data_IF_303204622270
#
_entry.id   IF_303204622270
#
_cell.length_a   1.000
_cell.length_b   1.000
_cell.length_c   1.000
_cell.angle_alpha   90.00
_cell.angle_beta   90.00
_cell.angle_gamma   90.00
#
_symmetry.space_group_name_H-M   'P 1'
#
loop_
_entity.id
_entity.type
_entity.pdbx_description
1 polymer ?
#
# COMPACT_ATOMS: atom_id res chain seq x y z
N UNK A 1 -23.14 22.66 -28.17
CA UNK A 1 -22.14 22.28 -26.84
C UNK A 1 -21.54 23.45 -26.87
N UNK A 2 -22.25 24.36 -25.23
CA UNK A 2 -21.68 24.82 -24.34
C UNK A 2 -20.75 24.54 -23.26
N UNK A 3 -19.70 24.76 -23.65
CA UNK A 3 -18.94 25.12 -22.16
C UNK A 3 -18.67 25.51 -20.92
N UNK A 4 -19.18 25.09 -19.65
CA UNK A 4 -19.26 25.68 -18.93
C UNK A 4 -17.65 25.58 -18.02
N UNK A 5 -17.36 26.07 -17.92
CA UNK A 5 -16.11 26.57 -16.98
C UNK A 5 -15.85 26.97 -15.80
N UNK A 6 -15.73 26.02 -14.97
CA UNK A 6 -16.59 27.05 -13.47
C UNK A 6 -14.94 26.39 -12.78
N UNK A 7 -14.64 28.12 -12.83
CA UNK A 7 -13.45 27.95 -12.12
C UNK A 7 -12.96 28.38 -10.71
N UNK A 8 -14.32 29.03 -10.16
CA UNK A 8 -13.88 29.37 -9.04
C UNK A 8 -15.50 28.50 -8.03
N UNK A 9 -15.45 28.03 -6.85
CA UNK A 9 -16.94 27.69 -5.68
C UNK A 9 -16.38 29.08 -4.77
N UNK A 10 -16.94 29.83 -5.07
CA UNK A 10 -17.08 31.29 -3.80
C UNK A 10 -17.95 30.95 -3.01
N UNK A 11 -17.51 30.70 -1.86
CA UNK A 11 -18.57 30.35 -0.55
C UNK A 11 -18.32 28.64 0.09
N UNK A 12 -18.32 28.03 -1.04
CA UNK A 12 -18.58 26.56 -0.85
C UNK A 12 -17.52 25.78 -0.35
N UNK A 13 -16.18 26.33 -0.30
CA UNK A 13 -14.64 25.58 -0.58
C UNK A 13 -14.40 25.22 1.09
N UNK A 14 -14.92 26.40 2.04
CA UNK A 14 -13.95 26.51 3.34
C UNK A 14 -15.40 25.97 4.11
N UNK A 15 -14.54 25.59 5.40
CA UNK A 15 -15.36 25.35 6.69
C UNK A 15 -15.59 26.81 7.51
N UNK A 16 -16.65 26.69 7.68
CA UNK A 16 -17.51 27.95 8.87
C UNK A 16 -16.82 27.10 10.31
N UNK A 17 -15.88 28.13 10.95
CA UNK A 17 -15.77 27.51 12.28
C UNK A 17 -16.55 28.24 13.16
N UNK A 18 -17.43 29.21 12.87
CA UNK A 18 -18.80 29.84 13.72
C UNK A 18 -19.85 29.37 13.38
N UNK A 19 -20.35 28.66 12.40
CA UNK A 19 -21.46 27.82 12.27
C UNK A 19 -21.21 26.18 12.33
N UNK A 20 -20.29 25.92 12.07
CA UNK A 20 -19.85 24.45 12.18
C UNK A 20 -20.40 23.80 11.14
N UNK A 21 -20.53 24.83 9.58
CA UNK A 21 -21.22 24.12 8.54
C UNK A 21 -19.79 23.64 7.69
N UNK A 22 -20.23 22.52 6.92
CA UNK A 22 -18.80 21.88 5.46
C UNK A 22 -19.62 22.90 4.52
N UNK A 23 -17.65 23.44 3.91
CA UNK A 23 -18.23 23.47 2.49
C UNK A 23 -18.32 22.11 1.64
N UNK A 24 -18.20 22.37 0.30
CA UNK A 24 -18.22 20.95 -0.58
C UNK A 24 -16.86 20.16 -0.05
N UNK A 25 -15.97 20.32 0.28
CA UNK A 25 -14.84 19.49 0.32
C UNK A 25 -14.51 19.33 2.10
N UNK A 26 -14.68 20.23 2.72
CA UNK A 26 -14.32 20.18 4.33
C UNK A 26 -14.70 19.15 5.22
N UNK A 27 -15.77 18.76 4.51
CA UNK A 27 -16.55 17.67 5.52
C UNK A 27 -15.63 16.55 4.85
N UNK A 28 -15.27 16.10 3.23
CA UNK A 28 -14.75 15.02 3.19
C UNK A 28 -13.23 15.00 3.83
N UNK A 29 -12.99 16.23 3.79
CA UNK A 29 -11.44 16.04 4.81
C UNK A 29 -11.53 16.15 6.25
N UNK A 30 -12.46 16.58 6.88
CA UNK A 30 -12.15 16.82 8.53
C UNK A 30 -12.33 15.05 8.95
N UNK A 31 -13.78 14.28 8.19
CA UNK A 31 -13.55 13.23 7.86
C UNK A 31 -12.75 12.02 7.98
N UNK A 32 -11.83 12.09 6.69
CA UNK A 32 -10.68 11.09 6.75
C UNK A 32 -9.48 11.96 7.83
N UNK A 33 -9.49 13.48 8.22
CA UNK A 33 -8.54 13.64 9.64
C UNK A 33 -8.77 13.13 10.50
N UNK A 34 -10.09 12.83 11.03
CA UNK A 34 -10.47 12.38 12.01
C UNK A 34 -10.45 10.59 12.03
N UNK A 35 -10.49 9.74 11.20
CA UNK A 35 -9.88 8.69 10.92
C UNK A 35 -8.52 8.06 11.37
N UNK A 36 -7.68 9.47 10.83
CA UNK A 36 -6.08 9.19 10.64
C UNK A 36 -5.60 9.42 11.83
N UNK A 37 -6.29 10.30 12.56
CA UNK A 37 -5.99 10.81 13.99
C UNK A 37 -6.57 9.33 14.91
N UNK A 38 -7.45 9.04 14.87
CA UNK A 38 -7.96 8.09 15.78
C UNK A 38 -7.29 6.73 15.22
N UNK A 39 -6.76 6.05 14.60
CA UNK A 39 -6.25 5.07 13.76
C UNK A 39 -4.58 5.23 13.99
N UNK A 40 -4.22 6.44 14.61
CA UNK A 40 -3.24 7.04 15.42
C UNK A 40 -3.00 6.73 16.51
N UNK A 41 -4.17 6.26 17.17
CA UNK A 41 -4.05 6.60 18.90
C UNK A 41 -3.99 7.96 19.60
N UNK A 42 -3.80 7.73 20.79
CA UNK A 42 -3.57 8.93 22.00
C UNK A 42 -2.15 9.63 21.63
N UNK A 43 -1.90 10.94 21.41
CA UNK A 43 -0.31 11.60 21.58
C UNK A 43 0.43 10.79 22.85
N UNK A 44 1.47 10.41 23.23
CA UNK A 44 2.45 10.74 23.90
C UNK A 44 2.20 11.45 25.11
N UNK A 45 2.01 12.86 25.06
CA UNK A 45 1.47 13.60 26.25
C UNK A 45 0.01 13.73 26.61
N UNK A 46 -0.68 12.65 26.50
CA UNK A 46 -2.38 12.51 26.27
C UNK A 46 -1.98 11.31 26.92
N UNK A 47 -1.16 11.12 29.06
CA UNK A 47 -1.72 9.84 29.41
C UNK A 47 -3.04 10.13 30.37
N UNK A 48 -3.66 11.54 30.85
CA UNK A 48 -4.77 11.28 31.68
C UNK A 48 -5.65 11.41 31.13
N UNK A 49 -6.82 11.18 31.53
CA UNK A 49 -8.26 11.62 30.96
C UNK A 49 -8.59 13.38 30.49
N UNK A 50 -8.02 13.51 31.35
CA UNK A 50 -8.53 14.99 31.15
C UNK A 50 -7.45 15.73 30.29
N UNK A 51 -6.23 15.37 29.96
CA UNK A 51 -5.67 15.67 28.98
C UNK A 51 -6.27 15.20 27.70
N UNK A 52 -6.39 13.86 27.34
CA UNK A 52 -7.47 13.39 26.36
C UNK A 52 -8.69 13.77 26.54
N UNK A 53 -9.29 14.77 27.38
CA UNK A 53 -10.78 15.12 26.64
C UNK A 53 -10.56 16.85 26.17
N UNK A 54 -8.97 17.18 26.97
CA UNK A 54 -8.76 18.77 26.34
C UNK A 54 -8.15 18.37 24.50
N UNK A 55 -7.39 17.53 24.40
CA UNK A 55 -6.95 17.09 23.40
C UNK A 55 -7.87 17.03 22.07
N UNK A 56 -9.20 16.59 22.47
CA UNK A 56 -9.96 16.63 21.72
C UNK A 56 -11.09 17.20 21.77
N UNK A 57 -11.42 18.59 22.82
CA UNK A 57 -11.75 19.81 22.74
C UNK A 57 -11.04 20.93 21.84
N UNK A 58 -9.76 20.67 21.75
CA UNK A 58 -8.64 21.55 21.05
C UNK A 58 -8.85 21.23 19.52
N UNK A 59 -8.71 19.98 19.51
CA UNK A 59 -8.53 19.46 18.11
C UNK A 59 -10.48 19.82 17.29
N UNK A 60 -11.05 20.03 17.76
CA UNK A 60 -12.37 20.22 17.22
C UNK A 60 -12.91 22.00 17.11
N UNK A 61 -11.89 22.36 18.11
CA UNK A 61 -11.80 23.89 18.31
C UNK A 61 -10.82 24.70 17.23
N UNK A 62 -10.40 23.82 16.91
CA UNK A 62 -8.59 24.81 15.71
C UNK A 62 -9.26 24.13 14.70
N UNK A 63 -9.49 22.76 14.95
CA UNK A 63 -9.44 21.60 13.37
C UNK A 63 -10.68 22.01 12.68
N UNK A 64 -11.84 21.46 13.61
CA UNK A 64 -13.07 21.42 13.50
C UNK A 64 -13.72 19.74 13.82
N UNK A 65 -12.53 19.13 13.79
CA UNK A 65 -12.58 17.54 13.73
C UNK A 65 -13.41 16.76 14.90
N UNK A 66 -14.19 16.13 14.52
CA UNK A 66 -14.80 15.40 15.82
C UNK A 66 -14.23 14.66 16.05
N UNK A 67 -13.61 13.71 17.22
CA UNK A 67 -13.01 12.80 17.20
C UNK A 67 -13.51 11.69 18.40
N UNK A 68 -14.13 10.35 18.35
CA UNK A 68 -14.41 9.27 18.83
C UNK A 68 -13.16 8.80 19.89
N UNK A 69 -13.56 9.30 20.90
CA UNK A 69 -12.66 8.85 22.32
C UNK A 69 -12.49 7.20 22.18
N UNK A 70 -13.45 5.79 22.07
CA UNK A 70 -13.52 4.99 22.01
C UNK A 70 -12.98 4.23 20.72
N UNK A 71 -12.27 5.16 19.46
CA UNK A 71 -11.95 4.73 18.09
C UNK A 71 -10.32 5.22 18.53
N UNK A 72 -9.70 5.74 19.02
CA UNK A 72 -8.31 6.53 19.69
C UNK A 72 -7.61 5.35 19.78
N UNK A 73 -7.47 4.29 19.04
CA UNK A 73 -6.66 3.20 18.89
C UNK A 73 -4.87 3.31 17.58
N UNK A 74 -4.09 2.94 18.07
CA UNK A 74 -2.83 2.87 17.14
C UNK A 74 -3.52 1.62 16.14
N UNK A 75 -3.60 1.94 15.28
CA UNK A 75 -4.12 0.93 14.29
C UNK A 75 -3.11 1.31 12.65
N UNK A 76 -1.37 0.71 12.45
CA UNK A 76 -1.10 1.37 11.24
C UNK A 76 -1.58 0.99 10.24
N UNK A 77 -2.35 0.08 9.79
CA UNK A 77 -3.23 -0.46 8.70
C UNK A 77 -4.27 0.13 8.78
N UNK A 78 -5.57 0.59 9.64
CA UNK A 78 -6.78 1.22 9.36
C UNK A 78 -6.32 2.97 9.12
N UNK A 79 -4.87 3.49 9.59
CA UNK A 79 -3.88 4.71 9.41
C UNK A 79 -4.14 4.98 8.13
N UNK A 80 -3.40 3.25 6.84
CA UNK A 80 -3.26 3.34 5.60
C UNK A 80 -4.59 3.11 5.19
N UNK A 81 -5.30 2.45 5.49
CA UNK A 81 -6.89 2.42 4.60
C UNK A 81 -7.60 3.79 4.99
N UNK A 82 -7.75 4.58 6.19
CA UNK A 82 -8.35 5.79 6.29
C UNK A 82 -7.64 6.81 4.96
N UNK A 83 -6.57 6.84 4.01
CA UNK A 83 -5.75 7.64 3.59
C UNK A 83 -6.55 7.35 1.97
N UNK A 84 -7.11 5.78 1.74
CA UNK A 84 -8.01 5.38 0.70
C UNK A 84 -9.33 5.48 0.41
N UNK A 85 -9.74 4.99 1.65
CA UNK A 85 -11.49 4.81 1.40
C UNK A 85 -12.18 5.54 2.74
N UNK A 86 -13.22 5.75 2.80
CA UNK A 86 -13.87 6.02 3.93
C UNK A 86 -14.81 4.99 4.19
N UNK A 87 -14.17 4.58 5.70
CA UNK A 87 -15.06 3.09 6.32
C UNK A 87 -16.92 3.47 5.87
N UNK A 88 -17.30 2.62 5.61
CA UNK A 88 -18.87 2.38 5.86
C UNK A 88 -19.90 3.07 4.50
N UNK A 89 -18.86 4.01 4.06
CA UNK A 89 -19.32 4.05 3.00
C UNK A 89 -19.56 3.01 1.43
N UNK A 90 -20.88 2.83 0.60
CA UNK A 90 -20.78 2.23 -0.43
C UNK A 90 -19.82 2.43 -1.05
N UNK A 91 -19.62 1.10 -1.74
CA UNK A 91 -18.42 0.46 -3.06
C UNK A 91 -18.62 1.48 -3.67
N UNK A 92 -17.11 1.83 -4.71
CA UNK A 92 -17.15 3.60 -5.61
C UNK A 92 -17.92 2.25 -6.88
N UNK A 93 -18.92 2.73 -7.73
CA UNK A 93 -19.55 2.45 -9.08
C UNK A 93 -18.25 2.19 -9.58
N UNK A 94 -18.92 0.83 -10.47
CA UNK A 94 -17.99 1.22 -11.52
C UNK A 94 -18.85 1.62 -12.67
N UNK A 95 -18.19 2.57 -13.79
CA UNK A 95 -18.70 3.27 -14.41
C UNK A 95 -17.60 3.77 -15.58
N UNK A 96 -18.06 4.88 -16.24
CA UNK A 96 -17.55 5.94 -17.48
C UNK A 96 -17.06 7.29 -16.84
N UNK A 97 -18.01 7.57 -15.65
CA UNK A 97 -17.87 9.11 -15.23
C UNK A 97 -16.50 9.02 -14.09
N UNK A 98 -15.98 10.12 -14.20
CA UNK A 98 -14.72 11.10 -13.21
C UNK A 98 -15.52 10.54 -11.75
N UNK A 99 -14.62 9.69 -10.79
CA UNK A 99 -14.90 9.14 -9.39
C UNK A 99 -15.55 7.91 -9.68
N UNK A 100 -16.00 7.17 -10.96
CA UNK A 100 -16.01 5.04 -10.97
C UNK A 100 -14.67 4.86 -10.79
N UNK A 101 -14.90 3.61 -10.71
CA UNK A 101 -13.71 2.97 -11.12
C UNK A 101 -14.03 2.17 -12.19
N UNK A 102 -12.82 2.02 -12.80
CA UNK A 102 -12.63 1.60 -14.22
C UNK A 102 -12.50 -0.33 -14.04
N UNK A 103 -13.52 -1.08 -14.31
CA UNK A 103 -12.88 -2.25 -14.63
C UNK A 103 -12.41 -2.88 -16.11
N UNK A 104 -10.58 -2.90 -15.35
CA UNK A 104 -9.79 -3.27 -17.33
C UNK A 104 -9.75 -4.57 -17.19
N UNK A 105 -10.12 -5.42 -16.73
CA UNK A 105 -10.53 -6.81 -16.52
C UNK A 105 -11.58 -6.96 -17.63
N UNK A 106 -12.73 -6.39 -17.44
CA UNK A 106 -13.41 -6.94 -19.07
C UNK A 106 -13.01 -5.63 -19.81
N UNK A 107 -12.54 -4.79 -19.57
CA UNK A 107 -12.15 -3.80 -20.74
C UNK A 107 -10.65 -4.61 -21.43
N UNK A 108 -9.98 -5.40 -21.09
CA UNK A 108 -8.92 -6.05 -22.01
C UNK A 108 -9.34 -7.47 -22.47
N UNK A 109 -10.47 -8.50 -21.62
CA UNK A 109 -10.57 -9.64 -21.62
C UNK A 109 -12.00 -9.61 -22.26
N UNK A 110 -12.81 -8.92 -21.67
CA UNK A 110 -14.34 -9.00 -22.08
C UNK A 110 -14.96 -9.31 -20.86
N UNK A 111 -16.52 -9.23 -21.14
CA UNK A 111 -17.67 -9.14 -20.04
C UNK A 111 -17.72 -10.57 -19.34
N UNK A 112 -17.44 -10.46 -17.78
CA UNK A 112 -17.37 -11.43 -16.93
C UNK A 112 -15.89 -11.82 -17.00
N UNK A 113 -15.05 -11.67 -17.38
CA UNK A 113 -13.73 -11.83 -17.13
C UNK A 113 -13.15 -11.61 -16.14
N UNK A 114 -13.19 -12.41 -15.33
CA UNK A 114 -12.32 -12.26 -13.82
C UNK A 114 -10.57 -12.75 -13.23
N UNK A 115 -9.84 -12.46 -12.34
CA UNK A 115 -8.76 -12.91 -11.96
C UNK A 115 -8.88 -14.44 -10.95
N UNK A 116 -8.15 -15.54 -11.81
CA UNK A 116 -8.23 -16.67 -10.54
C UNK A 116 -7.04 -16.65 -9.82
N UNK A 117 -5.52 -16.00 -10.25
CA UNK A 117 -4.66 -16.54 -9.72
C UNK A 117 -3.85 -15.03 -9.38
N UNK A 118 -3.36 -14.64 -8.50
CA UNK A 118 -2.61 -13.28 -8.65
C UNK A 118 -1.17 -13.35 -7.63
N UNK A 119 -0.04 -13.09 -8.39
CA UNK A 119 1.52 -13.32 -8.01
C UNK A 119 1.99 -12.03 -7.56
N UNK A 120 2.48 -11.59 -6.48
CA UNK A 120 3.21 -10.27 -6.62
C UNK A 120 4.50 -10.57 -5.84
N UNK A 121 5.53 -10.25 -6.83
CA UNK A 121 7.04 -10.08 -6.69
C UNK A 121 7.39 -8.73 -5.86
N UNK A 122 7.29 -7.66 -5.91
CA UNK A 122 7.16 -6.50 -5.49
C UNK A 122 6.58 -5.28 -6.46
N UNK A 123 6.78 -3.92 -6.21
CA UNK A 123 6.51 -2.97 -7.15
C UNK A 123 6.98 -3.27 -8.47
N UNK A 124 5.32 -3.02 -9.55
CA UNK A 124 6.10 -3.33 -10.96
C UNK A 124 6.52 -4.78 -11.35
N UNK A 125 6.73 -5.59 -10.51
CA UNK A 125 6.97 -7.09 -10.69
C UNK A 125 5.70 -7.89 -10.11
N UNK A 126 4.72 -8.49 -11.26
CA UNK A 126 3.51 -9.23 -10.88
C UNK A 126 3.03 -10.13 -11.76
N UNK A 127 2.31 -10.72 -11.54
CA UNK A 127 1.72 -11.66 -12.35
C UNK A 127 0.36 -12.35 -12.13
N UNK A 128 -0.74 -12.55 -13.38
CA UNK A 128 -2.13 -12.81 -12.55
C UNK A 128 -2.70 -13.34 -14.21
N UNK A 129 -3.55 -14.54 -13.65
CA UNK A 129 -4.53 -15.24 -14.57
C UNK A 129 -5.20 -14.82 -14.72
N UNK A 130 -6.27 -14.41 -16.00
CA UNK A 130 -7.52 -14.39 -16.76
C UNK A 130 -8.20 -15.34 -16.99
N UNK A 131 -9.22 -15.81 -16.03
CA UNK A 131 -10.44 -16.57 -16.87
C UNK A 131 -11.44 -15.39 -17.96
N UNK A 132 -11.22 -15.46 -19.26
CA UNK A 132 -11.64 -14.92 -20.10
C UNK A 132 -13.06 -15.33 -20.46
N UNK A 133 -14.01 -14.16 -20.33
CA UNK A 133 -15.56 -14.52 -20.45
C UNK A 133 -16.36 -15.13 -19.44
N UNK A 134 -15.71 -15.30 -18.44
CA UNK A 134 -16.17 -16.41 -16.63
C UNK A 134 -15.72 -18.04 -17.60
N UNK A 135 -14.89 -18.24 -18.76
CA UNK A 135 -14.63 -19.86 -19.00
C UNK A 135 -13.44 -20.07 -18.26
N UNK A 136 -13.40 -20.56 -17.42
CA UNK A 136 -12.13 -21.73 -16.77
C UNK A 136 -11.00 -22.32 -17.63
N UNK A 137 -11.58 -22.85 -18.99
CA UNK A 137 -10.44 -23.33 -19.41
C UNK A 137 -10.06 -22.39 -20.53
N UNK A 138 -10.60 -21.37 -20.64
CA UNK A 138 -10.17 -20.23 -21.30
C UNK A 138 -9.02 -19.13 -20.26
N UNK A 139 -7.70 -19.06 -20.00
CA UNK A 139 -6.68 -18.89 -19.36
C UNK A 139 -5.81 -17.76 -20.21
N UNK A 140 -6.35 -16.27 -20.13
CA UNK A 140 -4.62 -15.79 -20.38
C UNK A 140 -3.75 -15.25 -18.75
N UNK A 141 -2.43 -15.26 -19.45
CA UNK A 141 -1.55 -14.82 -18.70
C UNK A 141 -1.06 -13.24 -18.85
N UNK A 142 -1.62 -12.72 -17.95
CA UNK A 142 -0.70 -11.28 -18.09
C UNK A 142 0.42 -11.36 -16.70
N UNK A 143 1.73 -10.60 -17.46
CA UNK A 143 3.13 -10.75 -16.77
C UNK A 143 3.60 -8.77 -16.85
N UNK A 144 3.69 -8.56 -16.00
CA UNK A 144 4.42 -6.99 -15.59
C UNK A 144 5.60 -7.19 -14.59
N UNK A 145 6.74 -6.76 -15.49
CA UNK A 145 8.15 -7.27 -14.68
C UNK A 145 8.27 -5.75 -15.42
N UNK A 146 9.14 -4.51 -14.83
CA UNK A 146 9.93 -3.36 -14.79
C UNK A 146 11.53 -3.81 -15.34
N UNK A 147 11.43 -3.09 -16.84
CA UNK A 147 12.54 -3.25 -17.35
C UNK A 147 13.18 -4.47 -17.97
N UNK A 148 12.36 -5.32 -18.00
CA UNK A 148 12.32 -6.59 -19.29
C UNK A 148 11.61 -6.51 -20.42
N UNK A 149 11.51 -6.21 -21.52
CA UNK A 149 11.09 -6.11 -22.67
C UNK A 149 10.39 -7.43 -22.92
N UNK A 150 9.28 -8.20 -22.88
CA UNK A 150 9.08 -9.68 -23.04
C UNK A 150 8.98 -9.38 -24.46
N UNK A 151 9.99 -10.86 -25.08
CA UNK A 151 9.60 -11.22 -26.08
C UNK A 151 10.15 -12.42 -26.38
N UNK A 152 9.83 -13.02 -27.53
CA UNK A 152 10.39 -14.29 -28.32
C UNK A 152 12.20 -14.95 -27.31
N UNK A 153 12.88 -13.62 -27.04
CA UNK A 153 13.91 -14.50 -26.75
C UNK A 153 13.90 -14.85 -25.19
N UNK A 154 12.91 -14.33 -24.02
CA UNK A 154 13.04 -14.13 -22.82
C UNK A 154 11.14 -14.88 -22.67
N UNK A 155 10.09 -14.90 -23.73
CA UNK A 155 8.88 -15.48 -22.90
C UNK A 155 9.04 -16.76 -22.41
N UNK A 156 9.93 -17.70 -22.64
CA UNK A 156 10.11 -19.00 -21.65
C UNK A 156 10.59 -19.06 -20.75
N UNK A 157 11.52 -17.93 -20.51
CA UNK A 157 12.28 -17.67 -18.81
C UNK A 157 10.93 -16.51 -18.02
N UNK A 158 10.25 -15.76 -18.61
CA UNK A 158 9.53 -14.95 -18.04
C UNK A 158 7.63 -15.40 -17.78
N UNK A 159 8.07 -16.42 -16.99
CA UNK A 159 6.19 -17.23 -16.89
C UNK A 159 6.06 -17.41 -14.90
N UNK A 160 4.53 -17.07 -15.48
CA UNK A 160 4.10 -17.18 -14.21
C UNK A 160 4.71 -17.74 -13.45
N UNK A 161 4.66 -19.40 -13.68
CA UNK A 161 5.21 -20.42 -12.78
C UNK A 161 6.63 -19.67 -12.16
N UNK A 162 7.77 -19.58 -13.31
CA UNK A 162 8.43 -19.04 -12.64
C UNK A 162 8.47 -17.87 -11.88
N UNK A 163 7.63 -17.10 -12.24
CA UNK A 163 7.55 -15.98 -10.79
C UNK A 163 7.02 -16.47 -9.74
N UNK A 164 6.23 -17.62 -9.82
CA UNK A 164 5.30 -17.94 -8.17
C UNK A 164 6.24 -18.88 -7.64
N UNK A 165 7.37 -19.27 -8.41
CA UNK A 165 8.70 -20.10 -7.87
C UNK A 165 9.21 -19.31 -7.27
N UNK A 166 9.50 -18.16 -7.53
CA UNK A 166 10.16 -17.23 -6.45
C UNK A 166 10.02 -16.49 -5.64
N UNK A 167 8.54 -16.41 -5.80
CA UNK A 167 8.00 -15.88 -4.25
C UNK A 167 7.23 -16.28 -3.69
N UNK A 168 7.50 -17.72 -3.76
CA UNK A 168 7.21 -18.91 -2.61
C UNK A 168 8.45 -19.31 -2.16
N UNK A 169 10.13 -19.15 -2.48
CA UNK A 169 10.92 -19.31 -2.00
C UNK A 169 11.42 -20.48 -2.90
N UNK A 170 10.93 -21.24 -3.75
CA UNK A 170 11.61 -22.43 -4.23
C UNK A 170 12.34 -22.02 -5.38
N UNK A 171 12.64 -20.93 -5.79
CA UNK A 171 13.91 -20.20 -6.75
C UNK A 171 14.41 -19.07 -6.02
N UNK A 172 15.51 -18.22 -6.85
CA UNK A 172 16.21 -17.35 -5.80
C UNK A 172 16.16 -16.14 -7.49
N UNK A 173 16.42 -16.58 -8.28
CA UNK A 173 16.87 -15.84 -9.35
C UNK A 173 16.59 -16.48 -10.92
N UNK A 174 16.48 -15.48 -11.78
CA UNK A 174 16.39 -15.68 -13.20
C UNK A 174 17.75 -15.14 -13.77
N UNK A 175 18.31 -15.28 -14.32
CA UNK A 175 19.10 -14.45 -15.32
C UNK A 175 18.41 -14.16 -16.70
N UNK A 176 17.59 -13.14 -16.98
CA UNK A 176 16.92 -13.11 -18.61
C UNK A 176 17.93 -11.95 -19.31
N UNK A 177 18.10 -12.71 -20.52
CA UNK A 177 19.11 -12.03 -21.51
C UNK A 177 18.66 -10.87 -22.65
N UNK A 178 19.12 -9.96 -22.25
CA UNK A 178 18.74 -8.75 -23.37
C UNK A 178 19.57 -8.45 -24.24
N UNK A 179 19.21 -9.15 -25.39
CA UNK A 179 20.00 -8.91 -26.67
C UNK A 179 20.58 -8.14 -27.71
N UNK A 180 19.32 -7.03 -27.27
CA UNK A 180 19.56 -5.74 -27.50
C UNK A 180 19.00 -4.48 -26.90
N UNK A 181 20.13 -4.54 -25.99
CA UNK A 181 19.72 -3.40 -24.90
C UNK A 181 21.01 -1.98 -25.24
N UNK A 182 20.15 -0.94 -25.24
CA UNK A 182 20.07 0.64 -25.95
C UNK A 182 20.86 1.17 -24.57
N UNK A 183 22.10 1.41 -24.85
CA UNK A 183 23.41 2.28 -23.72
C UNK A 183 23.57 3.21 -24.57
N UNK A 184 23.97 4.13 -23.64
CA UNK A 184 24.48 5.69 -23.58
C UNK A 184 25.70 5.37 -23.30
N UNK A 185 27.13 5.70 -24.09
CA UNK A 185 28.48 5.40 -23.27
C UNK A 185 28.90 6.91 -22.80
N UNK A 186 29.78 7.54 -22.39
CA UNK A 186 30.64 8.31 -21.96
C UNK A 186 30.54 9.64 -22.25
N UNK A 187 30.84 9.41 -23.88
CA UNK A 187 31.26 9.86 -24.90
C UNK A 187 29.86 10.39 -25.91
N UNK A 188 29.14 10.20 -25.33
CA UNK A 188 26.97 10.42 -25.78
C UNK A 188 26.86 9.64 -27.11
N UNK A 189 27.83 8.77 -27.04
CA UNK A 189 27.38 7.32 -28.24
C UNK A 189 26.29 6.98 -28.20
N UNK A 190 25.63 6.67 -28.67
CA UNK A 190 24.44 5.44 -28.26
C UNK A 190 24.93 4.40 -29.51
N UNK A 191 24.87 3.06 -28.24
CA UNK A 191 25.33 1.83 -28.76
C UNK A 191 23.68 0.79 -28.15
N UNK A 192 23.77 -0.21 -29.59
CA UNK A 192 23.09 -1.24 -29.38
C UNK A 192 23.81 -2.72 -28.40
N UNK A 193 23.77 -3.24 -27.29
CA UNK A 193 24.75 -4.25 -26.93
C UNK A 193 23.86 -5.32 -25.97
N UNK A 194 24.00 -6.77 -25.92
CA UNK A 194 23.69 -7.74 -25.61
C UNK A 194 23.56 -7.07 -24.22
N UNK A 195 23.32 -7.97 -22.97
CA UNK A 195 23.33 -7.69 -21.80
C UNK A 195 22.17 -8.76 -21.17
N UNK A 196 22.13 -8.95 -19.81
CA UNK A 196 21.17 -9.60 -19.13
C UNK A 196 20.56 -9.07 -17.59
N UNK A 197 19.84 -9.23 -17.28
CA UNK A 197 18.85 -8.63 -16.01
C UNK A 197 18.80 -9.87 -14.75
N UNK A 198 19.09 -9.69 -13.62
CA UNK A 198 18.89 -10.50 -12.70
C UNK A 198 17.53 -10.06 -12.22
N UNK A 199 16.44 -11.15 -12.85
CA UNK A 199 14.65 -11.08 -12.11
C UNK A 199 14.47 -12.02 -11.20
N UNK A 200 14.24 -10.92 -10.13
CA UNK A 200 13.90 -11.70 -8.29
C UNK A 200 13.05 -11.00 -7.87
N UNK A 201 12.16 -11.25 -7.26
CA UNK A 201 11.49 -10.34 -6.05
C UNK A 201 11.91 -9.79 -5.59
N UNK A 202 11.77 -8.25 -5.08
CA UNK A 202 12.75 -7.61 -4.50
C UNK A 202 11.76 -6.88 -3.66
N UNK A 203 12.37 -6.97 -2.27
CA UNK A 203 11.13 -6.13 -1.57
C UNK A 203 12.40 -5.16 -0.59
N UNK A 204 12.49 -3.78 -0.80
CA UNK A 204 13.46 -2.88 -0.54
C UNK A 204 13.40 -2.54 0.85
N UNK A 205 12.22 -2.56 2.26
CA UNK A 205 11.51 -2.28 3.47
C UNK A 205 12.12 -3.50 4.11
N UNK A 206 11.91 -4.29 3.74
CA UNK A 206 11.47 -6.20 4.53
C UNK A 206 12.07 -6.91 3.99
N UNK A 207 13.11 -8.19 4.86
CA UNK A 207 13.33 -9.31 4.12
C UNK A 207 12.50 -10.25 4.45
N UNK A 208 12.24 -11.14 3.96
CA UNK A 208 11.60 -12.69 4.18
C UNK A 208 12.22 -13.30 5.00
N UNK A 209 11.54 -13.57 6.09
CA UNK A 209 12.16 -14.75 6.88
C UNK A 209 11.09 -16.75 6.55
N UNK A 210 10.47 -16.20 6.09
CA UNK A 210 9.78 -17.39 5.50
C UNK A 210 8.97 -17.31 3.78
N UNK A 211 7.80 -18.06 3.75
CA UNK A 211 7.52 -17.89 3.00
C UNK A 211 6.06 -16.80 3.42
N UNK A 212 5.57 -16.59 4.32
CA UNK A 212 4.61 -15.39 4.69
C UNK A 212 4.73 -15.07 5.91
N UNK A 213 6.30 -14.65 6.38
CA UNK A 213 6.66 -13.70 7.14
C UNK A 213 8.07 -13.19 6.52
N UNK A 214 7.43 -12.11 6.98
CA UNK A 214 8.70 -10.44 6.49
C UNK A 214 8.97 -9.85 7.96
N UNK A 215 10.48 -9.50 7.76
CA UNK A 215 10.59 -8.75 8.61
C UNK A 215 11.60 -7.00 8.25
N UNK A 216 11.22 -6.29 8.74
CA UNK A 216 12.08 -5.08 8.50
C UNK A 216 13.37 -5.23 8.33
N UNK A 217 14.04 -4.45 7.32
CA UNK A 217 15.84 -4.47 7.75
C UNK A 217 16.08 -3.82 9.26
N UNK A 218 17.09 -4.34 9.33
CA UNK A 218 17.46 -3.95 10.71
C UNK A 218 16.43 -4.44 12.30
N UNK A 219 15.58 -5.21 11.55
CA UNK A 219 14.94 -6.08 12.81
C UNK A 219 16.07 -6.93 13.63
N UNK A 220 16.14 -6.72 14.47
CA UNK A 220 16.88 -7.81 15.66
C UNK A 220 15.64 -8.09 16.35
N UNK A 221 15.74 -9.55 15.97
CA UNK A 221 14.72 -9.94 17.68
C UNK A 221 15.89 -9.90 18.41
N UNK A 222 15.40 -8.92 19.62
CA UNK A 222 16.04 -8.90 21.02
C UNK A 222 15.51 -10.64 21.26
N UNK A 223 16.15 -11.10 21.36
CA UNK A 223 16.16 -12.65 22.08
C UNK A 223 16.19 -11.10 24.13
N UNK A 224 15.19 -11.00 23.83
CA UNK A 224 14.98 -10.47 25.41
C UNK A 224 15.28 -12.07 26.15
N UNK A 225 16.73 -12.79 26.59
CA UNK A 225 16.63 -13.77 26.64
C UNK A 225 15.74 -13.48 28.02
N UNK A 226 14.95 -14.34 28.25
CA UNK A 226 13.51 -14.43 29.88
C UNK A 226 14.75 -14.34 31.00
N UNK A 227 15.46 -14.86 30.59
CA UNK A 227 16.98 -15.61 31.37
C UNK A 227 17.23 -14.06 32.11
N UNK A 228 17.50 -13.55 30.96
CA UNK A 228 18.46 -12.18 31.80
C UNK A 228 17.52 -10.92 31.98
N UNK A 229 16.24 -11.11 31.86
CA UNK A 229 15.34 -10.11 32.48
C UNK A 229 15.21 -10.58 33.65
N UNK A 230 14.65 -12.17 34.15
CA UNK A 230 14.31 -12.85 35.65
C UNK A 230 15.46 -12.44 36.11
N UNK A 231 16.97 -12.87 35.93
CA UNK A 231 17.95 -12.30 36.90
C UNK A 231 18.24 -10.80 36.99
N UNK A 232 17.87 -9.82 36.24
CA UNK A 232 17.64 -8.44 36.56
C UNK A 232 16.64 -8.06 37.97
N UNK A 233 15.69 -8.74 37.69
CA UNK A 233 14.02 -8.88 38.43
C UNK A 233 14.82 -9.22 39.59
N UNK A 234 15.32 -10.41 39.91
CA UNK A 234 15.80 -11.01 41.26
C UNK A 234 16.74 -10.06 41.76
N UNK A 235 17.44 -9.35 41.41
CA UNK A 235 18.51 -8.67 41.50
C UNK A 235 17.75 -6.92 42.12
N UNK A 236 16.91 -6.85 41.58
CA UNK A 236 16.09 -5.75 41.87
C UNK A 236 15.33 -5.79 43.20
N UNK A 237 14.41 -7.00 43.18
CA UNK A 237 14.09 -7.55 44.28
C UNK A 237 14.75 -7.85 45.71
N UNK A 238 16.11 -7.74 45.76
CA UNK A 238 17.15 -8.15 46.45
C UNK A 238 17.90 -6.61 47.35
N UNK A 239 17.05 -6.05 46.17
CA UNK A 239 17.84 -4.49 46.28
C UNK A 239 16.55 -3.57 46.69
N UNK A 240 15.84 -3.69 46.88
CA UNK A 240 14.20 -3.20 47.71
C UNK A 240 14.18 -3.99 49.10
N UNK A 241 14.42 -4.84 49.53
CA UNK A 241 14.64 -5.45 50.74
C UNK A 241 16.18 -5.13 51.59
N UNK A 242 16.95 -4.33 50.74
CA UNK A 242 18.43 -4.05 51.50
C UNK A 242 18.33 -2.28 52.13
#
# INVERSE_FOLDING_TARGET
>A
MSVHEVYQYPGTKQYNPLTQEDGLLSGYIRCFMALKMQASGWPADCTTDELKAQFIKDTLKHDGVDLDPSKMEKNPALRTLSKLIRPGEPDIPTGTHLGDLTDQVEEDHGPGSFITEFVAGGPKNYAFKVAVEGDLSNIKVCIKVRGISINASCDELVTFDNLKAMVMGSRDKITVPIPHQIARLPTWQIVTRASHKNWKPVNIKRRRVDVENTVPHGFNACDMAEEEDQDLLEAMDLLADA
#
